data_IF_681501803389
#
_entry.id   IF_681501803389
#
_cell.length_a   1.000
_cell.length_b   1.000
_cell.length_c   1.000
_cell.angle_alpha   90.00
_cell.angle_beta   90.00
_cell.angle_gamma   90.00
#
_symmetry.space_group_name_H-M   'P 1'
#
loop_
_entity.id
_entity.type
_entity.pdbx_description
1 polymer ?
#
# COMPACT_ATOMS: atom_id res chain seq x y z
N UNK A 1 19.61 5.10 -12.17
CA UNK A 1 18.36 5.33 -13.36
C UNK A 1 17.92 6.82 -13.96
N UNK A 2 18.36 6.76 -15.20
CA UNK A 2 17.65 8.17 -15.98
C UNK A 2 16.10 7.95 -16.19
N UNK A 3 15.53 8.83 -16.06
CA UNK A 3 13.88 9.19 -16.42
C UNK A 3 14.04 8.34 -17.81
N UNK A 4 14.47 8.20 -18.60
CA UNK A 4 14.15 7.23 -19.98
C UNK A 4 13.95 5.61 -19.38
N UNK A 5 14.79 5.30 -18.27
CA UNK A 5 15.04 4.02 -17.97
C UNK A 5 13.71 3.81 -17.21
N UNK A 6 13.42 4.79 -16.19
CA UNK A 6 12.11 4.59 -15.21
C UNK A 6 10.52 4.48 -16.02
N UNK A 7 10.37 4.79 -17.06
CA UNK A 7 9.30 5.23 -17.90
C UNK A 7 9.01 3.94 -18.19
N UNK A 8 10.30 3.21 -19.06
CA UNK A 8 10.70 2.00 -19.63
C UNK A 8 9.71 0.88 -18.76
N UNK A 9 10.90 1.22 -17.32
CA UNK A 9 10.27 0.12 -16.62
C UNK A 9 9.19 0.30 -15.97
N UNK A 10 8.31 1.23 -15.60
CA UNK A 10 6.93 1.51 -15.66
C UNK A 10 6.06 0.78 -16.86
N UNK A 11 6.29 1.10 -18.03
CA UNK A 11 5.77 0.42 -18.89
C UNK A 11 5.62 -1.00 -18.80
N UNK A 12 6.94 -2.02 -18.70
CA UNK A 12 7.22 -3.18 -18.30
C UNK A 12 6.75 -3.34 -16.91
N UNK A 13 6.29 -2.94 -16.26
CA UNK A 13 5.95 -3.40 -14.64
C UNK A 13 4.11 -3.55 -15.18
N UNK A 14 3.71 -2.32 -15.72
CA UNK A 14 1.97 -2.32 -16.31
C UNK A 14 1.55 -3.69 -16.79
N UNK A 15 2.34 -4.19 -17.79
CA UNK A 15 1.86 -4.89 -19.07
C UNK A 15 2.06 -6.48 -17.77
N UNK A 16 3.03 -6.44 -16.88
CA UNK A 16 2.99 -7.77 -16.31
C UNK A 16 1.83 -7.75 -15.07
N UNK A 17 1.24 -6.61 -14.52
CA UNK A 17 0.27 -6.60 -13.79
C UNK A 17 -0.81 -6.45 -14.12
N UNK A 18 -1.14 -6.15 -15.46
CA UNK A 18 -2.27 -5.63 -16.07
C UNK A 18 -3.64 -7.12 -15.47
N UNK A 19 -2.98 -8.17 -15.51
CA UNK A 19 -4.39 -8.95 -15.46
C UNK A 19 -4.22 -9.86 -14.44
N UNK A 20 -3.10 -8.79 -13.42
CA UNK A 20 -3.06 -9.98 -12.09
C UNK A 20 -3.99 -9.02 -10.64
N UNK A 21 -3.58 -9.56 -9.81
CA UNK A 21 -4.01 -8.69 -8.71
C UNK A 21 -5.09 -9.10 -7.36
N UNK A 22 -4.69 -10.93 -7.52
CA UNK A 22 -5.16 -11.76 -6.00
C UNK A 22 -4.60 -10.87 -5.13
N UNK A 23 -5.43 -10.24 -4.14
CA UNK A 23 -4.92 -9.13 -3.28
C UNK A 23 -3.61 -10.46 -2.12
N UNK A 24 -4.52 -11.63 -1.89
CA UNK A 24 -3.15 -12.59 -0.96
C UNK A 24 -2.57 -13.12 -1.38
N UNK A 25 -2.40 -13.42 -2.47
CA UNK A 25 -1.23 -13.73 -2.93
C UNK A 25 0.23 -12.98 -4.01
N UNK A 26 -0.34 -12.05 -4.52
CA UNK A 26 0.31 -11.18 -5.33
C UNK A 26 0.21 -9.49 -4.63
N UNK A 27 0.30 -8.97 -3.55
CA UNK A 27 0.05 -8.03 -3.07
C UNK A 27 1.80 -7.63 -2.89
N UNK A 28 2.27 -8.86 -2.29
CA UNK A 28 3.96 -8.12 -1.83
C UNK A 28 4.87 -8.50 -2.64
N UNK A 29 4.58 -9.15 -4.32
CA UNK A 29 5.88 -9.34 -5.30
C UNK A 29 5.23 -8.12 -5.90
N UNK A 30 4.24 -7.43 -5.71
CA UNK A 30 3.88 -6.25 -6.53
C UNK A 30 4.29 -5.13 -5.85
N UNK A 31 4.45 -4.65 -4.89
CA UNK A 31 5.11 -4.12 -4.03
C UNK A 31 7.07 -3.73 -4.26
N UNK A 32 7.06 -5.30 -4.11
CA UNK A 32 9.03 -5.69 -4.27
C UNK A 32 8.89 -5.02 -5.89
N UNK A 33 8.24 -5.69 -6.50
CA UNK A 33 8.53 -5.12 -8.37
C UNK A 33 8.46 -3.93 -8.61
N UNK A 34 7.95 -3.47 -7.55
CA UNK A 34 7.56 -1.99 -8.11
C UNK A 34 8.44 -0.86 -7.61
N UNK A 35 9.21 -1.24 -6.49
CA UNK A 35 9.97 -0.55 -5.56
C UNK A 35 11.61 -0.92 -6.09
N UNK A 36 11.43 -2.27 -6.92
CA UNK A 36 13.13 -2.18 -6.93
C UNK A 36 12.87 -1.93 -8.83
N UNK A 37 12.50 -2.41 -9.50
CA UNK A 37 12.68 -2.33 -11.01
C UNK A 37 12.08 -1.13 -11.29
N UNK A 38 10.79 -0.45 -11.14
CA UNK A 38 10.92 1.22 -11.12
C UNK A 38 11.23 2.22 -10.30
N UNK A 39 11.19 1.92 -9.21
CA UNK A 39 11.98 3.21 -8.09
C UNK A 39 13.44 2.68 -7.89
N UNK A 40 14.11 1.61 -8.38
CA UNK A 40 15.32 1.48 -8.18
C UNK A 40 15.47 1.51 -6.66
N UNK A 41 15.06 0.85 -5.75
CA UNK A 41 15.36 0.31 -4.17
C UNK A 41 16.09 -0.99 -4.61
N UNK A 42 17.45 -1.32 -4.10
CA UNK A 42 18.43 -2.12 -3.85
C UNK A 42 17.59 -3.47 -3.41
N UNK A 43 17.39 -3.42 -2.16
CA UNK A 43 16.74 -4.42 -1.14
C UNK A 43 15.22 -3.50 -0.79
N UNK A 44 14.57 -4.29 -1.65
CA UNK A 44 13.05 -3.29 -1.30
C UNK A 44 12.60 -4.53 0.16
N UNK A 45 13.12 -5.83 0.25
CA UNK A 45 12.70 -6.42 1.44
C UNK A 45 12.91 -5.81 2.54
N UNK A 46 13.95 -5.25 2.50
CA UNK A 46 14.80 -4.42 4.01
C UNK A 46 14.12 -2.95 4.41
N UNK A 47 13.12 -2.47 3.12
CA UNK A 47 12.68 -1.12 3.22
C UNK A 47 11.24 -1.06 3.20
N UNK A 48 10.77 -2.01 2.93
CA UNK A 48 9.18 -2.23 2.69
C UNK A 48 8.98 -3.39 3.96
N UNK A 49 8.11 -3.08 5.13
CA UNK A 49 7.42 -3.91 5.91
C UNK A 49 6.28 -4.35 5.89
N UNK A 50 5.48 -5.52 5.53
CA UNK A 50 4.51 -5.74 5.39
C UNK A 50 3.82 -7.00 6.58
N UNK A 51 2.71 -6.48 6.62
CA UNK A 51 1.73 -7.49 7.63
C UNK A 51 2.16 -7.15 8.90
N UNK A 52 2.34 -5.54 9.15
CA UNK A 52 3.11 -5.14 10.34
C UNK A 52 1.70 -5.16 11.23
N UNK A 53 1.69 -5.53 12.86
CA UNK A 53 0.82 -6.18 13.53
C UNK A 53 -0.10 -4.53 13.60
N UNK A 54 -1.54 -4.27 14.09
CA UNK A 54 -1.86 -3.55 14.28
C UNK A 54 -3.18 -4.25 15.77
N UNK A 55 -3.10 -3.41 16.81
CA UNK A 55 -4.24 -3.84 17.67
C UNK A 55 -5.15 -2.37 17.85
N UNK A 56 -6.54 -3.16 17.14
CA UNK A 56 -7.55 -2.00 17.26
C UNK A 56 -8.40 -2.49 18.59
N UNK A 57 -9.89 -2.60 18.07
CA UNK A 57 -10.50 -3.68 19.14
C UNK A 57 -9.70 -5.27 19.18
N UNK A 58 -9.11 -5.66 17.83
CA UNK A 58 -8.91 -6.64 17.16
C UNK A 58 -7.70 -6.64 16.97
N UNK A 59 -7.18 -7.91 16.72
CA UNK A 59 -6.11 -7.33 16.03
C UNK A 59 -6.17 -7.25 14.54
N UNK A 60 -5.69 -7.05 13.88
CA UNK A 60 -5.47 -6.42 12.23
C UNK A 60 -3.77 -5.89 11.54
N UNK A 61 -3.68 -5.70 10.44
CA UNK A 61 -2.35 -6.33 10.38
C UNK A 61 -2.37 -5.06 8.76
N UNK A 62 -1.18 -4.51 8.60
CA UNK A 62 -1.16 -2.97 7.65
C UNK A 62 -0.58 -4.09 6.68
N UNK A 63 -1.39 -3.86 5.65
CA UNK A 63 -0.69 -4.27 4.04
C UNK A 63 0.63 -3.93 4.01
N UNK A 64 1.08 -2.86 3.92
CA UNK A 64 2.56 -2.25 3.93
C UNK A 64 2.97 -1.22 4.50
N UNK A 65 4.03 -0.66 4.86
CA UNK A 65 4.85 -0.08 5.56
C UNK A 65 6.43 0.67 4.78
N UNK A 66 6.08 2.47 4.81
CA UNK A 66 7.78 2.10 4.35
C UNK A 66 8.38 3.77 5.46
N UNK A 67 8.89 2.86 6.32
CA UNK A 67 9.05 3.99 7.67
C UNK A 67 9.55 5.16 7.48
N UNK A 68 11.07 4.99 6.49
CA UNK A 68 11.97 6.16 6.38
C UNK A 68 11.43 7.07 5.23
N UNK A 69 10.62 6.85 4.47
CA UNK A 69 9.65 7.60 3.87
C UNK A 69 7.49 8.30 4.43
N UNK A 70 7.65 7.94 5.29
CA UNK A 70 6.45 7.63 6.75
C UNK A 70 5.30 7.48 5.69
N UNK A 71 5.03 6.29 4.55
CA UNK A 71 4.14 5.82 4.06
C UNK A 71 3.45 4.64 4.67
N UNK A 72 2.39 4.72 4.71
CA UNK A 72 1.32 3.61 4.76
C UNK A 72 0.77 3.08 3.82
N UNK A 73 0.49 2.01 3.11
CA UNK A 73 0.03 1.25 2.18
C UNK A 73 -0.95 0.66 2.75
N UNK A 74 -2.57 0.43 1.87
CA UNK A 74 -3.77 -0.27 1.69
C UNK A 74 -3.98 -0.68 0.32
N UNK A 75 -3.71 -2.18 0.29
CA UNK A 75 -4.13 -2.87 -0.74
C UNK A 75 -5.58 -3.70 -0.71
N UNK A 76 -5.88 -3.61 -2.06
CA UNK A 76 -7.12 -4.52 -2.22
C UNK A 76 -6.99 -5.53 -3.26
N UNK A 77 -7.97 -6.05 -4.14
CA UNK A 77 -7.93 -7.16 -5.02
C UNK A 77 -8.18 -6.05 -6.42
N UNK A 78 -8.04 -6.63 -7.57
CA UNK A 78 -8.17 -5.82 -8.80
C UNK A 78 -9.97 -5.32 -8.96
N UNK A 79 -10.57 -6.18 -8.35
CA UNK A 79 -12.20 -5.65 -8.58
C UNK A 79 -12.47 -4.65 -7.40
N UNK A 80 -12.06 -3.94 -6.62
CA UNK A 80 -12.47 -3.68 -5.16
C UNK A 80 -12.42 -1.87 -5.96
N UNK A 81 -13.12 -1.47 -5.47
CA UNK A 81 -13.35 -0.07 -5.64
C UNK A 81 -12.44 0.98 -4.87
N UNK A 82 -11.74 1.60 -5.12
CA UNK A 82 -10.82 2.79 -3.99
C UNK A 82 -11.29 3.48 -3.50
N UNK A 83 -12.39 4.16 -3.64
CA UNK A 83 -13.20 4.99 -3.19
C UNK A 83 -14.58 5.09 -2.54
N UNK A 84 -14.93 3.56 -2.61
CA UNK A 84 -16.31 3.36 -2.25
C UNK A 84 -15.87 2.30 -0.49
N UNK A 85 -16.57 2.43 0.26
CA UNK A 85 -16.62 1.81 1.22
C UNK A 85 -16.60 0.23 1.31
N UNK A 86 -16.14 -0.61 1.78
CA UNK A 86 -16.27 -2.27 1.85
C UNK A 86 -16.12 -2.51 2.77
N UNK A 87 -17.19 -4.14 3.14
CA UNK A 87 -17.04 -4.40 4.50
C UNK A 87 -15.31 -5.19 5.19
N UNK A 88 -15.28 -4.56 5.82
CA UNK A 88 -14.05 -5.35 6.78
C UNK A 88 -13.93 -6.29 7.48
N UNK A 89 -13.20 -7.34 8.36
CA UNK A 89 -13.16 -8.16 9.51
C UNK A 89 -13.88 -7.82 10.56
N UNK A 90 -14.10 -7.10 11.07
CA UNK A 90 -15.08 -6.49 12.16
C UNK A 90 -16.54 -6.14 11.56
N UNK A 91 -16.56 -6.41 10.15
CA UNK A 91 -17.93 -5.83 9.86
C UNK A 91 -18.23 -4.72 9.70
N UNK A 92 -17.55 -3.74 10.04
CA UNK A 92 -17.55 -2.14 9.40
C UNK A 92 -17.30 -2.08 8.10
N UNK A 93 -18.11 -1.07 7.72
CA UNK A 93 -17.96 -0.61 6.53
C UNK A 93 -16.80 0.48 6.30
N UNK A 94 -15.70 0.56 5.58
CA UNK A 94 -14.90 1.96 5.68
C UNK A 94 -14.17 1.97 3.60
N UNK A 95 -14.09 2.99 3.17
CA UNK A 95 -13.17 2.68 2.35
C UNK A 95 -11.36 2.65 2.87
N UNK A 96 -10.92 1.85 1.89
CA UNK A 96 -9.18 1.86 1.80
C UNK A 96 -8.60 3.03 2.43
N UNK A 97 -9.26 3.91 2.53
CA UNK A 97 -8.32 5.61 2.94
C UNK A 97 -9.01 5.29 4.17
N UNK A 98 -9.97 4.76 4.28
CA UNK A 98 -10.64 5.59 6.15
C UNK A 98 -10.29 4.35 6.73
N UNK A 99 -10.12 2.72 6.21
CA UNK A 99 -9.28 1.88 7.02
C UNK A 99 -7.45 2.63 7.08
N UNK A 100 -6.92 2.90 6.47
CA UNK A 100 -5.50 3.02 6.40
C UNK A 100 -5.54 4.16 7.42
N UNK A 101 -6.18 5.32 7.35
CA UNK A 101 -6.56 6.00 8.15
C UNK A 101 -6.63 5.95 10.20
N UNK A 102 -7.35 4.79 9.95
CA UNK A 102 -7.82 4.17 11.59
C UNK A 102 -6.32 3.12 11.93
N UNK A 103 -5.72 2.53 11.14
CA UNK A 103 -4.50 2.05 11.31
C UNK A 103 -3.68 3.28 12.01
N UNK A 104 -3.42 4.49 10.93
CA UNK A 104 -2.69 5.26 11.88
C UNK A 104 -2.90 6.08 12.67
N UNK A 105 -4.03 5.86 13.46
CA UNK A 105 -4.80 6.85 14.57
C UNK A 105 -4.10 6.18 15.98
N UNK A 106 -3.84 4.53 15.85
CA UNK A 106 -3.76 3.70 16.60
C UNK A 106 -1.90 3.67 16.59
N UNK A 107 -1.80 3.78 15.80
CA UNK A 107 0.07 3.61 15.80
C UNK A 107 0.67 5.28 16.62
N UNK A 108 2.25 4.67 17.05
CA UNK A 108 2.98 5.75 18.19
C UNK A 108 2.98 6.76 17.00
N UNK A 109 3.24 8.01 17.71
CA UNK A 109 3.36 9.42 17.05
C UNK A 109 4.70 9.33 15.75
N UNK A 110 5.60 8.68 17.05
CA UNK A 110 7.04 8.25 15.73
C UNK A 110 6.77 7.37 14.28
N UNK A 111 5.72 6.61 14.00
CA UNK A 111 5.44 5.50 13.64
C UNK A 111 4.50 6.54 12.55
N UNK A 112 3.52 7.35 12.88
CA UNK A 112 2.34 7.79 12.35
C UNK A 112 2.69 8.01 10.67
N UNK A 113 2.27 7.95 9.28
CA UNK A 113 2.35 7.85 8.70
C UNK A 113 2.22 9.29 8.08
N UNK A 114 2.71 10.04 7.07
CA UNK A 114 2.83 11.18 6.20
C UNK A 114 1.84 11.24 5.13
N UNK A 115 1.94 9.69 4.65
CA UNK A 115 1.70 9.40 3.20
C UNK A 115 0.58 8.23 3.26
N UNK A 116 -0.62 8.31 2.84
CA UNK A 116 -1.69 7.13 2.50
C UNK A 116 -1.88 6.71 1.26
N UNK A 117 -1.43 5.56 0.67
CA UNK A 117 -1.32 5.37 -0.53
C UNK A 117 -2.36 3.60 -0.71
N UNK A 118 -3.30 4.03 -1.30
CA UNK A 118 -4.33 3.13 -1.40
C UNK A 118 -4.07 2.30 -3.08
N UNK A 119 -4.00 0.76 -3.01
CA UNK A 119 -4.06 0.66 -4.34
C UNK A 119 -4.80 -0.65 -4.57
N UNK A 120 -5.43 -1.14 -5.77
CA UNK A 120 -6.14 -1.76 -6.81
C UNK A 120 -5.29 -3.01 -7.57
N UNK A 121 -3.85 -2.79 -8.03
CA UNK A 121 -2.89 -2.98 -8.52
C UNK A 121 -3.22 -2.42 -10.12
N UNK A 122 -4.90 -1.94 -10.32
CA UNK A 122 -4.89 -0.71 -11.46
C UNK A 122 -4.57 0.48 -11.24
N UNK A 123 -4.95 0.97 -9.98
CA UNK A 123 -4.80 2.21 -9.97
C UNK A 123 -4.25 2.69 -8.24
N UNK A 124 -3.05 3.62 -7.97
CA UNK A 124 -2.86 4.10 -7.20
C UNK A 124 -3.63 5.50 -6.42
N UNK A 125 -4.16 5.53 -5.59
CA UNK A 125 -4.75 6.98 -4.83
C UNK A 125 -3.90 7.31 -3.99
N UNK A 126 -3.21 8.80 -3.97
CA UNK A 126 -2.40 9.07 -2.93
C UNK A 126 -2.49 10.12 -2.13
N UNK A 127 -2.57 9.82 -0.63
CA UNK A 127 -3.15 11.35 0.55
C UNK A 127 -2.01 11.80 1.41
N UNK A 128 -2.40 13.13 1.76
CA UNK A 128 -1.94 13.86 2.45
C UNK A 128 -2.41 13.40 3.65
N UNK A 129 -1.52 12.68 4.74
CA UNK A 129 -2.20 12.08 5.95
C UNK A 129 -1.80 13.53 6.68
N UNK A 130 -2.70 14.56 7.18
CA UNK A 130 -2.66 15.88 7.82
C UNK A 130 -3.06 15.06 8.85
N UNK A 131 -2.42 15.04 9.72
CA UNK A 131 -2.55 14.71 11.35
C UNK A 131 -2.45 16.29 12.12
N UNK A 132 -3.51 16.80 12.20
CA UNK A 132 -3.67 17.98 13.17
C UNK A 132 -3.05 17.74 14.76
#
# INVERSE_FOLDING_TARGET
MTDIEKRAAAKKFAEIWKDQGYEKGQSQPFWISLLRDVMGVKNPEQFIIFEDQVVLDHTSFIDGIIPETHVLIEQKGINKDLRKAIKQSDGTMLSPFQQAKRYSADLPYSKRPRWIVTCNFKAFLIYFNHTR
#
